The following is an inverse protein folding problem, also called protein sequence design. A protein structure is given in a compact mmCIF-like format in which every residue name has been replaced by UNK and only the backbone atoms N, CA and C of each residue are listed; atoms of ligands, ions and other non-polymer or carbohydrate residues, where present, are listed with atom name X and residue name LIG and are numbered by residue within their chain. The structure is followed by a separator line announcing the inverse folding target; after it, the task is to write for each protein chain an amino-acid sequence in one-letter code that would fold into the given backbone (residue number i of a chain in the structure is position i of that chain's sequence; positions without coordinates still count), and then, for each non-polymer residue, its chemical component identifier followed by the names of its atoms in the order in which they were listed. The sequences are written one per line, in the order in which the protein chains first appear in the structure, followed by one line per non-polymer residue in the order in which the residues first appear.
data_IF_637412880720
#
_entry.id   IF_637412880720
#
_cell.length_a   1.000
_cell.length_b   1.000
_cell.length_c   1.000
_cell.angle_alpha   90.00
_cell.angle_beta   90.00
_cell.angle_gamma   90.00
#
_symmetry.space_group_name_H-M   'P 1'
#
loop_
_entity.id
_entity.type
_entity.pdbx_description
1 polymer ?
#
# COMPACT_ATOMS: atom_id res chain seq x y z
N UNK A 1 -21.82 -71.84 3.63
CA UNK A 1 -21.29 -73.23 4.36
C UNK A 1 -20.87 -73.96 3.81
N UNK A 2 -19.55 -74.21 4.27
CA UNK A 2 -18.69 -75.49 4.72
C UNK A 2 -18.03 -75.66 2.79
N UNK A 3 -16.55 -76.05 2.98
CA UNK A 3 -15.67 -76.30 3.99
C UNK A 3 -14.50 -76.62 3.01
N UNK A 4 -13.30 -76.24 2.88
CA UNK A 4 -12.04 -76.70 2.67
C UNK A 4 -11.85 -78.31 2.70
N UNK A 5 -10.39 -78.18 2.11
CA UNK A 5 -9.25 -79.23 1.58
C UNK A 5 -8.68 -79.42 0.34
N UNK A 6 -7.30 -79.32 -0.34
CA UNK A 6 -6.01 -79.05 0.08
C UNK A 6 -4.99 -79.50 -0.74
N UNK A 7 -4.08 -78.99 -1.10
CA UNK A 7 -2.53 -80.06 -1.75
C UNK A 7 -2.42 -79.76 -2.75
N UNK A 8 -1.12 -79.90 -3.16
CA UNK A 8 0.21 -79.99 -3.10
C UNK A 8 0.94 -79.43 -3.63
N UNK A 9 2.44 -78.59 -2.95
CA UNK A 9 3.79 -78.17 -2.97
C UNK A 9 4.62 -78.43 -4.06
N UNK A 10 5.99 -78.43 -4.33
CA UNK A 10 6.76 -77.31 -3.40
C UNK A 10 7.86 -76.94 -4.21
N UNK A 11 8.99 -75.26 -4.09
CA UNK A 11 9.73 -75.27 -3.90
C UNK A 11 10.65 -73.70 -3.98
N UNK A 12 11.46 -73.32 -3.38
CA UNK A 12 12.11 -73.10 -2.58
C UNK A 12 13.15 -72.36 -1.68
N UNK A 13 13.78 -72.69 -0.61
CA UNK A 13 14.33 -71.57 -0.24
C UNK A 13 15.84 -70.56 -0.63
N UNK A 14 15.84 -69.55 -0.12
CA UNK A 14 17.04 -69.23 0.24
C UNK A 14 16.40 -67.55 0.68
N UNK A 15 17.02 -67.64 1.90
CA UNK A 15 17.23 -66.14 2.63
C UNK A 15 18.33 -64.88 1.55
N UNK A 16 17.50 -63.91 2.52
CA UNK A 16 18.55 -62.69 2.38
C UNK A 16 18.19 -61.29 4.12
N UNK A 17 18.94 -61.10 4.38
CA UNK A 17 18.75 -60.53 5.69
C UNK A 17 19.10 -58.48 5.37
N UNK A 18 18.31 -57.71 5.93
CA UNK A 18 18.58 -56.91 6.44
C UNK A 18 18.70 -55.37 5.18
N UNK A 19 18.45 -54.95 5.10
CA UNK A 19 18.54 -53.19 5.42
C UNK A 19 17.51 -52.05 5.73
N UNK A 20 17.22 -51.63 6.74
CA UNK A 20 16.69 -50.55 6.97
C UNK A 20 17.15 -49.56 6.16
N UNK A 21 16.21 -48.78 5.72
CA UNK A 21 16.15 -47.78 5.28
C UNK A 21 15.30 -46.37 5.55
N UNK A 22 15.09 -46.44 6.58
CA UNK A 22 15.21 -45.22 7.30
C UNK A 22 15.40 -43.83 6.21
N UNK A 23 14.37 -43.85 5.25
CA UNK A 23 14.72 -42.27 4.69
C UNK A 23 14.05 -41.02 6.20
N UNK A 24 15.29 -40.87 6.57
CA UNK A 24 15.27 -39.46 7.31
C UNK A 24 15.01 -38.41 6.31
N UNK A 25 13.71 -37.89 6.27
CA UNK A 25 13.31 -37.21 6.25
C UNK A 25 13.98 -35.62 7.03
N UNK A 26 15.01 -35.65 5.99
CA UNK A 26 16.29 -34.07 6.19
C UNK A 26 14.84 -33.33 6.10
N UNK A 27 14.14 -33.10 6.85
CA UNK A 27 13.35 -31.05 6.71
C UNK A 27 14.78 -30.93 6.85
N UNK A 28 15.25 -30.62 6.14
CA UNK A 28 16.03 -29.16 5.99
C UNK A 28 15.54 -28.02 6.63
N UNK A 29 15.15 -28.14 7.76
CA UNK A 29 14.57 -26.45 8.49
C UNK A 29 15.30 -25.12 7.81
N UNK A 30 15.13 -24.68 6.93
CA UNK A 30 15.11 -23.96 5.92
C UNK A 30 15.33 -22.73 7.77
N UNK A 31 16.12 -22.16 7.97
CA UNK A 31 16.06 -21.42 9.60
C UNK A 31 15.74 -20.29 8.84
N UNK A 32 14.92 -19.62 9.82
CA UNK A 32 13.80 -18.34 9.10
C UNK A 32 14.83 -17.31 9.79
N UNK A 33 15.10 -16.42 8.21
CA UNK A 33 16.19 -15.30 8.67
C UNK A 33 15.49 -14.46 9.66
N UNK A 34 16.25 -14.20 10.63
CA UNK A 34 15.58 -13.29 12.16
C UNK A 34 15.74 -11.37 11.33
N UNK A 35 14.99 -10.64 11.54
CA UNK A 35 15.36 -9.12 11.31
C UNK A 35 15.78 -8.05 11.79
N UNK A 36 16.79 -7.26 12.46
CA UNK A 36 17.35 -6.55 12.81
C UNK A 36 16.45 -5.01 12.28
N UNK A 37 15.39 -4.53 14.28
CA UNK A 37 15.37 -3.38 14.29
C UNK A 37 16.07 -1.98 13.52
N UNK A 38 15.59 -1.41 12.79
CA UNK A 38 16.58 -0.48 11.59
C UNK A 38 15.82 0.70 12.17
N UNK A 39 14.46 1.19 13.17
CA UNK A 39 13.96 2.43 13.34
C UNK A 39 12.90 2.39 13.04
N UNK A 40 12.61 3.90 12.97
CA UNK A 40 11.57 4.81 12.22
C UNK A 40 11.97 6.12 11.94
N UNK A 41 11.43 6.45 10.69
CA UNK A 41 11.74 7.53 9.97
C UNK A 41 10.72 8.13 8.70
N UNK A 42 11.70 9.00 7.97
CA UNK A 42 10.76 9.55 7.09
C UNK A 42 12.06 9.29 5.55
N UNK A 43 10.56 8.83 4.37
CA UNK A 43 11.42 9.01 3.28
C UNK A 43 11.19 10.20 2.14
N UNK A 44 12.36 10.15 1.37
CA UNK A 44 12.68 11.41 0.22
C UNK A 44 13.28 12.54 0.93
N UNK A 45 13.30 13.92 0.31
CA UNK A 45 14.07 14.49 0.56
C UNK A 45 13.57 15.35 1.80
N UNK A 46 14.56 15.57 2.73
CA UNK A 46 14.79 15.97 4.50
C UNK A 46 14.59 17.59 3.90
N UNK A 47 14.34 18.50 2.90
CA UNK A 47 14.45 20.03 3.27
C UNK A 47 12.87 20.10 3.25
N UNK A 48 12.33 19.49 2.87
CA UNK A 48 10.86 19.35 2.64
C UNK A 48 10.22 18.62 3.42
N UNK A 49 10.82 18.03 4.49
CA UNK A 49 10.10 17.38 5.71
C UNK A 49 8.57 18.43 6.95
N UNK A 50 8.93 19.36 7.23
CA UNK A 50 7.80 20.17 7.70
C UNK A 50 6.81 20.79 6.48
N UNK A 51 6.92 20.50 5.47
CA UNK A 51 5.82 20.37 4.47
C UNK A 51 5.31 19.25 4.12
N UNK A 52 6.08 18.10 3.97
CA UNK A 52 5.52 16.72 3.73
C UNK A 52 4.99 16.27 4.94
N UNK A 53 5.49 16.29 6.19
CA UNK A 53 5.22 15.96 7.72
C UNK A 53 4.59 16.46 8.48
N UNK A 54 3.65 17.76 8.39
CA UNK A 54 3.82 18.98 9.30
C UNK A 54 3.90 18.68 11.00
N UNK A 55 3.03 17.06 11.21
CA UNK A 55 3.21 16.81 12.47
C UNK A 55 3.66 15.64 12.50
N UNK A 56 3.97 14.54 11.94
CA UNK A 56 4.62 13.23 11.60
C UNK A 56 6.19 13.78 12.36
N UNK A 57 6.73 14.90 11.78
CA UNK A 57 7.86 15.02 12.56
C UNK A 57 8.53 16.03 13.32
N UNK A 58 7.17 16.49 13.91
CA UNK A 58 7.01 16.88 15.21
C UNK A 58 7.44 15.77 16.53
N UNK A 59 6.79 14.61 16.43
CA UNK A 59 6.49 13.69 16.99
C UNK A 59 7.41 12.67 17.36
N UNK A 60 7.93 12.51 15.87
CA UNK A 60 9.66 11.93 15.37
C UNK A 60 10.64 12.95 16.39
N UNK A 61 10.58 13.75 16.26
CA UNK A 61 11.04 15.23 17.23
C UNK A 61 11.16 15.17 18.66
N UNK A 62 10.06 14.33 19.02
CA UNK A 62 9.27 14.29 20.22
C UNK A 62 10.03 13.62 21.07
N UNK A 63 11.62 14.19 21.88
CA UNK A 63 12.42 12.96 22.69
C UNK A 63 11.84 12.94 24.17
N UNK A 64 10.52 13.10 24.51
CA UNK A 64 9.59 12.75 25.77
C UNK A 64 10.18 11.42 25.74
N UNK A 65 9.96 10.12 25.42
CA UNK A 65 10.18 9.27 26.00
C UNK A 65 11.25 8.25 25.91
N UNK A 66 12.18 8.01 26.84
CA UNK A 66 13.31 7.45 27.41
C UNK A 66 14.74 8.26 26.64
N UNK A 67 14.53 9.62 26.20
CA UNK A 67 15.31 10.51 25.72
C UNK A 67 15.40 10.03 23.88
N UNK A 68 14.60 9.27 23.55
CA UNK A 68 14.65 8.89 21.93
C UNK A 68 12.87 9.43 21.81
N UNK A 69 12.45 9.49 20.63
CA UNK A 69 11.44 9.54 19.68
C UNK A 69 10.36 9.01 20.79
N UNK A 70 9.47 9.64 21.06
CA UNK A 70 7.89 8.56 21.47
C UNK A 70 7.74 7.67 20.06
N UNK A 71 7.67 8.14 18.97
CA UNK A 71 7.41 7.32 17.27
C UNK A 71 8.16 5.71 17.47
N UNK A 72 9.56 5.95 17.90
CA UNK A 72 10.50 5.05 17.82
C UNK A 72 10.02 4.23 19.15
N UNK A 73 9.91 4.23 20.59
CA UNK A 73 9.39 3.12 21.61
C UNK A 73 8.28 2.87 21.69
N UNK A 74 6.83 3.40 20.93
CA UNK A 74 6.11 2.82 20.46
C UNK A 74 6.02 1.75 19.29
N UNK A 75 6.85 2.25 18.21
CA UNK A 75 7.32 1.19 17.04
C UNK A 75 8.05 0.13 17.52
N UNK A 76 8.82 0.06 18.64
CA UNK A 76 9.78 -0.87 18.90
C UNK A 76 8.97 -2.29 19.98
N UNK A 77 7.81 -1.51 20.70
CA UNK A 77 7.42 -2.28 21.75
C UNK A 77 5.56 -3.07 20.67
N UNK A 78 5.42 -2.39 19.74
CA UNK A 78 4.55 -2.97 18.44
C UNK A 78 5.24 -4.18 17.84
N UNK A 79 6.41 -4.28 16.96
CA UNK A 79 7.50 -5.30 16.75
C UNK A 79 8.35 -6.04 17.82
N UNK A 80 7.99 -5.47 19.18
CA UNK A 80 8.73 -6.88 20.09
C UNK A 80 8.43 -8.15 20.16
N UNK A 81 9.10 -9.17 19.25
CA UNK A 81 8.96 -10.32 19.68
C UNK A 81 7.65 -10.80 18.83
N UNK A 82 7.86 -9.98 17.38
CA UNK A 82 6.51 -10.38 16.64
C UNK A 82 7.35 -11.22 15.68
N UNK A 83 6.57 -12.07 14.52
CA UNK A 83 6.91 -12.44 13.24
C UNK A 83 6.65 -11.98 12.06
N UNK A 84 7.22 -11.75 11.33
CA UNK A 84 7.21 -10.95 9.90
C UNK A 84 7.66 -11.99 9.00
N UNK A 85 6.91 -11.98 7.57
CA UNK A 85 7.58 -12.41 6.56
C UNK A 85 8.58 -13.82 6.81
N UNK A 86 7.93 -14.74 7.48
CA UNK A 86 8.59 -15.83 8.13
C UNK A 86 9.70 -15.79 9.20
N UNK A 87 10.25 -14.63 9.86
CA UNK A 87 11.41 -14.36 10.73
C UNK A 87 11.04 -13.44 11.54
N UNK A 88 11.75 -13.50 12.93
CA UNK A 88 11.78 -12.31 13.85
C UNK A 88 12.18 -11.49 13.88
N UNK A 89 11.62 -10.32 14.61
CA UNK A 89 11.92 -8.71 14.73
C UNK A 89 13.05 -9.11 16.35
N UNK A 90 14.01 -8.62 16.00
CA UNK A 90 15.23 -8.46 17.14
C UNK A 90 15.34 -7.07 16.97
N UNK A 91 16.20 -6.63 18.25
CA UNK A 91 16.17 -5.03 18.65
C UNK A 91 17.76 -5.21 19.14
N UNK A 92 18.52 -6.29 19.01
CA UNK A 92 19.99 -6.13 18.89
C UNK A 92 20.96 -5.64 17.72
N UNK A 93 21.70 -5.14 17.80
CA UNK A 93 22.66 -4.80 16.68
C UNK A 93 22.75 -6.12 15.75
N UNK A 94 22.95 -5.87 14.13
CA UNK A 94 23.19 -7.03 13.36
C UNK A 94 24.76 -7.08 13.14
N UNK A 95 25.32 -8.49 13.14
CA UNK A 95 26.86 -8.34 13.47
C UNK A 95 27.27 -8.36 11.56
N UNK A 96 28.29 -7.56 11.49
CA UNK A 96 28.70 -7.16 9.99
C UNK A 96 29.37 -8.21 9.11
N UNK A 97 28.65 -8.27 7.55
CA UNK A 97 29.01 -9.50 6.84
C UNK A 97 28.31 -10.68 7.03
N UNK A 98 27.31 -10.38 7.69
CA UNK A 98 25.98 -11.63 7.65
C UNK A 98 24.53 -11.39 6.64
N UNK A 99 25.17 -10.23 5.61
CA UNK A 99 23.70 -10.01 5.23
C UNK A 99 22.75 -10.20 5.94
N UNK A 100 22.49 -9.53 7.20
CA UNK A 100 21.24 -9.68 7.61
C UNK A 100 20.45 -8.50 7.49
N UNK A 101 19.11 -8.59 7.46
CA UNK A 101 17.76 -7.65 7.06
C UNK A 101 17.55 -7.10 7.83
N UNK A 102 17.45 -5.60 8.21
CA UNK A 102 17.23 -4.62 8.33
C UNK A 102 15.74 -4.08 8.02
N UNK A 103 14.39 -3.74 9.36
CA UNK A 103 13.44 -3.59 9.15
C UNK A 103 13.17 -2.25 9.67
N UNK A 104 12.50 -1.42 8.93
CA UNK A 104 12.84 0.43 9.07
C UNK A 104 11.32 0.32 9.00
N UNK A 105 10.16 1.45 9.76
CA UNK A 105 8.96 1.99 9.35
C UNK A 105 9.30 3.45 8.69
N UNK A 106 8.79 3.97 7.86
CA UNK A 106 9.33 5.28 7.14
C UNK A 106 8.09 5.76 6.81
N UNK A 107 7.81 7.14 6.69
CA UNK A 107 6.58 8.21 7.00
C UNK A 107 7.09 8.28 5.57
N UNK A 108 6.09 8.34 4.23
CA UNK A 108 6.41 8.78 3.06
C UNK A 108 5.58 10.19 3.04
N UNK A 109 4.32 10.30 3.38
CA UNK A 109 3.47 11.70 3.00
C UNK A 109 2.79 11.98 4.63
N UNK A 110 2.45 12.95 4.65
CA UNK A 110 1.30 13.16 5.56
C UNK A 110 -0.14 14.10 4.92
N UNK A 111 -1.01 13.85 4.85
CA UNK A 111 -2.16 14.46 4.36
C UNK A 111 -3.10 14.72 5.21
N UNK A 112 -3.66 16.40 4.56
CA UNK A 112 -4.54 16.72 5.94
C UNK A 112 -5.72 17.20 4.85
N UNK A 113 -6.85 17.33 5.20
CA UNK A 113 -8.22 17.43 4.12
C UNK A 113 -9.21 18.23 5.61
N UNK A 114 -9.35 19.23 5.19
CA UNK A 114 -10.77 20.26 5.80
C UNK A 114 -12.01 20.36 4.66
N UNK A 115 -12.47 19.32 5.01
CA UNK A 115 -14.44 19.32 4.37
C UNK A 115 -14.98 20.68 4.65
N UNK A 116 -15.69 21.57 4.56
CA UNK A 116 -16.62 22.78 5.62
C UNK A 116 -18.15 21.99 4.96
N UNK A 117 -18.92 21.18 5.32
CA UNK A 117 -19.90 20.87 5.21
C UNK A 117 -20.93 21.60 5.92
N UNK A 118 -21.96 21.93 4.93
CA UNK A 118 -22.83 23.09 5.85
C UNK A 118 -24.14 22.66 5.91
N UNK A 119 -24.51 22.26 7.59
CA UNK A 119 -25.43 21.09 7.56
C UNK A 119 -25.21 19.70 7.39
N UNK A 120 -24.17 19.00 8.79
CA UNK A 120 -24.43 17.67 9.11
C UNK A 120 -25.89 17.50 9.68
N UNK A 121 -27.08 17.10 9.36
CA UNK A 121 -28.32 16.64 10.55
C UNK A 121 -27.48 15.79 11.63
N UNK A 122 -26.81 15.02 11.43
CA UNK A 122 -26.05 13.74 11.91
C UNK A 122 -25.37 14.31 13.30
N UNK A 123 -24.76 15.68 13.17
CA UNK A 123 -23.53 15.44 13.95
C UNK A 123 -23.64 16.59 14.33
N UNK A 124 -24.67 18.35 14.18
CA UNK A 124 -24.10 19.44 14.87
C UNK A 124 -22.56 19.77 14.66
N UNK A 125 -21.77 19.36 13.78
CA UNK A 125 -20.70 19.67 13.32
C UNK A 125 -20.76 19.99 11.85
N UNK A 126 -20.03 21.45 11.38
CA UNK A 126 -20.42 21.73 9.96
C UNK A 126 -18.52 21.82 8.90
N UNK A 127 -17.54 20.60 9.59
CA UNK A 127 -16.25 20.00 8.97
C UNK A 127 -16.30 19.31 9.27
N UNK A 128 -15.50 18.17 8.24
CA UNK A 128 -14.85 16.75 8.30
C UNK A 128 -13.93 16.65 7.80
N UNK A 129 -12.95 16.30 8.81
CA UNK A 129 -11.30 16.33 9.02
C UNK A 129 -10.85 14.92 8.13
N UNK A 130 -9.65 15.07 7.50
CA UNK A 130 -9.54 13.90 7.15
C UNK A 130 -7.93 13.87 7.13
N UNK A 131 -7.16 12.50 7.89
CA UNK A 131 -6.04 12.81 8.34
C UNK A 131 -5.63 11.45 8.23
N UNK A 132 -4.74 11.74 6.68
CA UNK A 132 -3.89 9.99 7.10
C UNK A 132 -2.41 10.19 6.73
N UNK A 133 -1.84 8.91 6.88
CA UNK A 133 -0.48 8.62 7.07
C UNK A 133 -0.19 7.98 6.20
N UNK A 134 0.97 7.78 5.24
CA UNK A 134 1.59 7.43 4.40
C UNK A 134 2.88 7.01 4.69
N UNK A 135 3.50 5.21 4.32
CA UNK A 135 4.82 5.23 4.30
C UNK A 135 4.67 3.29 3.99
N UNK A 136 5.64 3.38 4.76
CA UNK A 136 6.33 1.36 4.37
C UNK A 136 6.81 0.90 5.54
N UNK A 137 6.34 0.06 5.27
CA UNK A 137 7.64 -1.17 6.50
C UNK A 137 8.84 -1.83 5.12
N UNK A 138 10.04 -1.27 5.10
CA UNK A 138 11.39 -1.68 4.43
C UNK A 138 11.70 -2.57 5.16
N UNK A 139 12.29 -3.79 4.26
CA UNK A 139 13.31 -4.44 4.65
C UNK A 139 14.73 -4.14 3.56
N UNK A 140 15.82 -4.02 4.35
CA UNK A 140 16.84 -3.97 3.75
C UNK A 140 18.14 -4.74 4.01
N UNK A 141 19.08 -5.23 3.20
CA UNK A 141 19.75 -5.58 3.77
C UNK A 141 21.47 -4.93 4.27
N UNK A 142 21.43 -4.76 5.06
CA UNK A 142 22.46 -3.77 6.27
C UNK A 142 23.85 -3.92 5.34
N UNK A 143 24.16 -4.75 4.99
CA UNK A 143 25.75 -5.00 4.59
C UNK A 143 25.75 -3.91 3.28
N UNK A 144 24.80 -4.12 2.41
CA UNK A 144 25.02 -3.95 0.76
C UNK A 144 23.75 -2.78 0.97
N UNK A 145 23.03 -2.26 1.87
CA UNK A 145 21.95 -1.09 1.85
C UNK A 145 21.09 -1.52 0.15
N UNK A 146 20.85 -2.59 0.01
CA UNK A 146 19.86 -2.85 -0.96
C UNK A 146 18.49 -2.94 -0.36
N UNK A 147 17.65 -2.58 -1.08
CA UNK A 147 15.85 -3.10 -1.10
C UNK A 147 15.42 -4.17 -1.01
N UNK A 148 15.23 -5.09 0.27
CA UNK A 148 15.07 -6.52 -0.27
C UNK A 148 13.42 -7.07 -0.29
N UNK A 149 12.67 -5.93 0.41
CA UNK A 149 11.49 -6.12 0.37
C UNK A 149 10.58 -4.60 0.93
N UNK A 150 9.15 -4.17 0.19
CA UNK A 150 8.73 -3.21 1.21
C UNK A 150 6.83 -3.66 0.90
N UNK A 151 6.86 -3.40 2.57
CA UNK A 151 5.24 -3.21 2.70
C UNK A 151 4.56 -1.70 3.13
N UNK A 152 4.00 -1.85 1.78
CA UNK A 152 3.15 -0.29 1.84
C UNK A 152 1.82 -0.05 2.90
N UNK A 153 2.33 0.82 4.05
CA UNK A 153 1.22 1.25 5.31
C UNK A 153 0.36 2.50 4.74
N UNK A 154 -0.78 2.12 5.16
CA UNK A 154 -1.33 3.65 4.84
C UNK A 154 -2.50 3.79 6.47
N UNK A 155 -2.67 4.88 6.94
CA UNK A 155 -4.04 4.82 7.86
C UNK A 155 -4.97 5.96 7.85
N UNK A 156 -5.58 6.12 7.82
CA UNK A 156 -6.44 7.27 7.87
C UNK A 156 -7.42 7.74 8.62
N UNK A 157 -7.61 8.98 9.67
CA UNK A 157 -8.50 8.98 10.91
C UNK A 157 -9.47 10.08 10.22
N UNK A 158 -10.92 9.67 10.27
CA UNK A 158 -11.91 10.84 10.34
C UNK A 158 -12.57 11.72 11.25
N UNK A 159 -12.54 12.72 11.39
CA UNK A 159 -13.39 13.02 12.42
C UNK A 159 -14.29 14.62 12.08
N UNK A 160 -15.04 15.00 12.81
CA UNK A 160 -15.60 15.78 12.74
C UNK A 160 -15.97 17.18 13.32
N UNK A 161 -15.87 18.48 13.41
CA UNK A 161 -15.66 19.54 14.06
C UNK A 161 -16.40 20.49 13.79
N UNK A 162 -16.98 21.78 14.60
CA UNK A 162 -16.97 22.40 14.57
C UNK A 162 -16.23 23.65 14.00
N UNK A 163 -16.03 24.04 13.00
CA UNK A 163 -14.70 24.90 11.98
C UNK A 163 -13.43 23.50 11.90
N UNK A 164 -12.53 24.84 11.77
CA UNK A 164 -11.62 24.17 11.64
C UNK A 164 -10.89 23.92 12.98
N UNK A 165 -9.55 22.54 13.25
CA UNK A 165 -9.34 22.30 13.70
C UNK A 165 -7.88 22.81 14.39
N UNK A 166 -7.72 23.36 15.43
CA UNK A 166 -6.85 23.95 15.97
C UNK A 166 -5.40 23.03 15.78
N UNK A 167 -4.19 23.47 15.39
CA UNK A 167 -2.75 23.00 15.63
C UNK A 167 -2.41 21.84 16.79
N UNK A 168 -2.61 22.19 17.40
CA UNK A 168 -2.94 21.72 19.05
C UNK A 168 -3.28 20.03 19.21
N UNK A 169 -4.92 20.30 18.67
CA UNK A 169 -5.67 19.29 18.15
C UNK A 169 -4.72 18.18 17.32
N UNK A 170 -4.47 18.90 15.97
CA UNK A 170 -3.76 18.45 15.12
C UNK A 170 -3.48 17.33 15.75
N UNK A 171 -1.80 17.75 16.02
CA UNK A 171 -0.91 17.23 16.86
C UNK A 171 -1.28 16.45 17.65
N UNK A 172 -2.00 16.41 18.50
CA UNK A 172 -2.81 15.19 19.32
C UNK A 172 -3.22 14.26 18.54
N UNK A 173 -4.12 14.10 17.55
CA UNK A 173 -4.61 13.43 16.48
C UNK A 173 -3.52 12.38 15.76
N UNK A 174 -2.22 12.97 15.37
CA UNK A 174 -1.19 12.68 14.94
C UNK A 174 -0.40 12.13 15.52
N UNK A 175 0.07 12.54 16.69
CA UNK A 175 0.07 11.62 17.87
C UNK A 175 0.01 10.33 18.10
N UNK A 176 -1.81 10.37 18.35
CA UNK A 176 -2.49 9.45 18.61
C UNK A 176 -2.39 8.47 17.69
N UNK A 177 -2.29 8.78 16.20
CA UNK A 177 -2.41 7.71 14.73
C UNK A 177 -0.85 7.18 15.36
N UNK A 178 0.37 7.76 15.99
CA UNK A 178 1.90 7.26 15.68
C UNK A 178 1.97 6.14 17.04
N UNK A 179 1.54 7.00 18.24
CA UNK A 179 2.15 6.46 19.20
C UNK A 179 1.11 6.22 20.18
N UNK A 180 -0.20 5.77 20.13
CA UNK A 180 -0.96 5.24 20.68
C UNK A 180 -2.15 4.42 20.23
N UNK A 181 -2.57 3.47 20.79
CA UNK A 181 -4.00 2.81 20.20
C UNK A 181 -5.35 3.27 20.49
N UNK A 182 -5.62 4.79 20.78
CA UNK A 182 -6.53 5.08 21.49
C UNK A 182 -7.98 5.73 20.27
N UNK A 183 -7.35 5.75 18.99
CA UNK A 183 -8.18 6.38 17.93
C UNK A 183 -8.63 4.79 17.61
N UNK A 184 -8.24 3.79 17.64
CA UNK A 184 -8.16 1.90 16.78
C UNK A 184 -7.54 2.18 16.01
N UNK A 185 -6.37 3.20 15.51
CA UNK A 185 -5.35 3.05 13.98
C UNK A 185 -4.84 3.24 15.17
N UNK A 186 -3.21 2.96 14.72
CA UNK A 186 -2.43 2.80 14.60
C UNK A 186 -1.16 2.40 13.30
N UNK A 187 -0.10 3.40 13.05
CA UNK A 187 0.50 3.13 11.49
C UNK A 187 1.64 2.11 12.28
N UNK A 188 2.05 1.85 13.11
CA UNK A 188 2.89 0.41 13.44
C UNK A 188 2.45 -0.74 13.55
N UNK A 189 1.23 -0.40 14.37
CA UNK A 189 0.06 -1.84 14.42
C UNK A 189 -0.32 -2.05 12.87
N UNK A 190 -0.55 -1.28 11.54
CA UNK A 190 -1.46 -1.38 10.69
C UNK A 190 0.17 -1.84 9.51
N UNK A 191 1.02 -1.63 9.72
CA UNK A 191 2.27 -1.97 9.30
C UNK A 191 2.88 -3.20 9.75
N UNK A 192 2.22 -3.83 10.59
CA UNK A 192 2.81 -5.23 11.30
C UNK A 192 1.44 -6.13 10.92
N UNK A 193 0.39 -5.25 10.70
CA UNK A 193 -0.90 -6.47 10.27
C UNK A 193 -0.51 -6.89 8.76
N UNK A 194 0.09 -6.17 8.28
CA UNK A 194 0.16 -6.26 6.95
C UNK A 194 1.82 -7.19 6.60
N UNK A 195 2.72 -7.09 7.37
CA UNK A 195 3.82 -7.31 7.44
C UNK A 195 3.55 -9.29 7.60
N UNK A 196 2.76 -9.30 8.40
CA UNK A 196 2.27 -10.55 9.10
C UNK A 196 1.86 -12.03 7.73
N UNK A 197 1.02 -10.73 6.74
CA UNK A 197 0.88 -11.48 5.91
C UNK A 197 1.61 -11.47 4.85
N UNK A 198 2.86 -10.66 4.51
CA UNK A 198 3.79 -10.51 3.32
C UNK A 198 4.48 -11.79 3.59
N UNK A 199 5.15 -12.39 2.83
CA UNK A 199 6.59 -13.38 2.20
C UNK A 199 7.38 -12.32 1.63
N UNK A 200 8.69 -12.18 2.21
CA UNK A 200 9.88 -11.47 1.22
C UNK A 200 9.73 -12.10 0.12
N UNK A 201 10.55 -11.54 -0.92
CA UNK A 201 10.82 -11.70 -2.57
C UNK A 201 11.60 -12.95 -2.05
N UNK A 202 11.76 -13.94 -3.18
CA UNK A 202 12.76 -14.39 -3.65
C UNK A 202 13.03 -14.02 -4.87
N UNK A 203 14.40 -14.08 -4.92
CA UNK A 203 14.98 -13.70 -6.36
C UNK A 203 14.79 -14.03 -7.66
N UNK A 204 13.76 -15.11 -7.40
CA UNK A 204 12.53 -15.10 -8.89
C UNK A 204 11.15 -14.39 -8.70
N UNK A 205 11.08 -13.34 -7.82
CA UNK A 205 9.60 -13.24 -7.68
C UNK A 205 9.71 -11.37 -8.61
N UNK A 206 8.90 -11.66 -10.24
CA UNK A 206 8.83 -10.28 -10.16
C UNK A 206 8.22 -9.21 -9.31
N UNK A 207 8.89 -8.03 -9.89
CA UNK A 207 8.79 -6.84 -9.10
C UNK A 207 8.21 -5.84 -9.61
N UNK A 208 7.03 -5.39 -9.22
CA UNK A 208 6.26 -4.08 -10.11
C UNK A 208 6.42 -3.10 -8.72
N UNK A 209 6.84 -1.56 -10.16
CA UNK A 209 6.67 -0.23 -9.30
C UNK A 209 5.96 0.76 -10.08
N UNK A 210 5.05 1.79 -9.14
CA UNK A 210 4.76 2.34 -10.03
C UNK A 210 5.91 3.64 -10.45
N UNK A 211 6.15 3.89 -11.20
CA UNK A 211 7.25 4.88 -12.11
C UNK A 211 6.48 5.87 -12.51
N UNK A 212 5.24 6.13 -12.50
CA UNK A 212 4.69 7.44 -13.43
C UNK A 212 3.13 7.57 -12.75
N UNK A 213 3.07 9.14 -12.61
CA UNK A 213 1.66 9.05 -11.90
C UNK A 213 1.37 10.69 -12.82
N UNK A 214 0.92 11.01 -13.74
CA UNK A 214 0.48 12.20 -14.95
C UNK A 214 -0.96 12.71 -15.02
N UNK A 215 -0.49 13.82 -14.75
CA UNK A 215 -2.13 14.44 -15.13
C UNK A 215 -1.92 15.81 -16.36
N UNK A 216 -3.21 15.56 -16.92
CA UNK A 216 -3.37 16.62 -18.44
C UNK A 216 -3.32 17.32 -17.71
N UNK A 217 -3.04 18.97 -18.93
CA UNK A 217 -3.40 20.24 -18.13
C UNK A 217 -5.09 20.47 -17.47
N UNK A 218 -5.70 19.78 -18.78
CA UNK A 218 -7.32 19.99 -18.50
C UNK A 218 -7.88 19.15 -17.37
N UNK A 219 -6.81 18.17 -16.72
CA UNK A 219 -7.69 17.61 -15.00
C UNK A 219 -6.91 18.41 -14.27
N UNK A 220 -5.70 19.45 -14.06
CA UNK A 220 -5.69 20.27 -13.37
C UNK A 220 -6.49 21.54 -13.25
N UNK A 221 -7.24 21.91 -14.83
CA UNK A 221 -7.62 23.12 -14.58
C UNK A 221 -8.86 22.75 -14.15
N UNK A 222 -9.82 21.28 -14.22
CA UNK A 222 -10.80 20.70 -13.20
C UNK A 222 -11.01 21.03 -12.01
N UNK A 223 -9.78 19.90 -11.39
CA UNK A 223 -9.37 19.96 -10.39
C UNK A 223 -9.26 21.22 -9.41
N UNK A 224 -8.49 22.19 -10.39
CA UNK A 224 -8.01 23.59 -9.96
C UNK A 224 -6.73 23.45 -8.31
N UNK A 225 -6.02 22.74 -8.39
CA UNK A 225 -4.87 22.50 -7.83
C UNK A 225 -3.71 23.09 -8.17
N UNK A 226 -2.78 23.92 -6.87
CA UNK A 226 -1.52 24.36 -7.24
C UNK A 226 -1.00 23.46 -8.28
N UNK A 227 0.27 23.71 -8.56
CA UNK A 227 1.60 22.80 -9.40
C UNK A 227 1.69 21.78 -7.93
N UNK A 228 2.15 22.07 -6.68
CA UNK A 228 2.45 21.48 -5.40
C UNK A 228 1.40 20.72 -5.16
N UNK A 229 0.11 20.99 -4.95
CA UNK A 229 -0.73 20.33 -3.99
C UNK A 229 -1.26 19.16 -5.57
N UNK A 230 -0.58 19.37 -7.03
CA UNK A 230 -0.93 18.30 -7.82
C UNK A 230 0.15 16.97 -7.83
N UNK A 231 1.31 18.05 -7.58
CA UNK A 231 2.54 16.75 -7.48
C UNK A 231 2.23 16.33 -5.83
N UNK A 232 1.93 16.86 -5.36
CA UNK A 232 1.37 15.82 -3.90
C UNK A 232 0.33 14.74 -3.70
N UNK A 233 -0.45 15.02 -4.78
CA UNK A 233 -1.91 14.38 -5.47
C UNK A 233 -1.13 13.22 -5.85
N UNK A 234 -0.63 13.67 -7.22
CA UNK A 234 -0.12 12.00 -7.66
C UNK A 234 1.05 11.47 -7.08
N UNK A 235 1.73 11.59 -6.35
CA UNK A 235 2.35 10.58 -5.34
C UNK A 235 1.38 10.35 -4.21
N UNK A 236 0.23 10.68 -3.92
CA UNK A 236 -0.83 9.92 -2.50
C UNK A 236 -1.41 8.74 -3.83
N UNK A 237 -1.65 8.85 -4.88
CA UNK A 237 -2.48 8.62 -5.78
C UNK A 237 -1.44 6.83 -6.12
N UNK A 238 0.07 7.34 -6.76
CA UNK A 238 0.77 6.20 -5.95
C UNK A 238 0.80 5.26 -5.25
N UNK A 239 1.18 5.94 -3.88
CA UNK A 239 1.04 4.97 -2.61
C UNK A 239 -0.11 4.39 -2.35
N UNK A 240 -1.55 4.96 -2.49
CA UNK A 240 -2.93 4.17 -2.79
C UNK A 240 -2.88 3.09 -3.03
N UNK A 241 -2.44 2.98 -4.69
CA UNK A 241 -2.47 2.11 -5.73
C UNK A 241 -1.40 0.87 -5.35
N UNK A 242 -0.39 1.37 -5.03
CA UNK A 242 0.75 0.27 -4.58
C UNK A 242 0.10 -0.31 -3.52
N UNK A 243 -0.22 0.11 -1.90
CA UNK A 243 -0.71 -0.74 -1.13
C UNK A 243 -1.93 -1.30 -1.21
N UNK A 244 -3.01 -1.15 -2.25
CA UNK A 244 -3.79 -1.54 -2.66
C UNK A 244 -3.71 -2.75 -3.51
N UNK A 245 -3.25 -2.65 -4.81
CA UNK A 245 -2.06 -3.35 -5.50
C UNK A 245 -1.46 -4.73 -4.92
N UNK A 246 -0.71 -4.63 -3.73
CA UNK A 246 -0.40 -5.44 -2.84
C UNK A 246 -0.99 -6.45 -2.09
N UNK A 247 -2.51 -5.56 -2.01
CA UNK A 247 -2.96 -6.22 -0.73
C UNK A 247 -4.17 -6.69 -1.24
N UNK A 248 -4.24 -6.45 -2.74
CA UNK A 248 -5.36 -7.66 -3.64
C UNK A 248 -4.87 -8.56 -4.38
N UNK A 249 -4.11 -8.40 -5.27
CA UNK A 249 -3.11 -9.17 -5.64
C UNK A 249 -1.81 -9.97 -5.15
N UNK A 250 -1.43 -9.14 -4.02
CA UNK A 250 0.00 -10.07 -3.63
C UNK A 250 1.18 -9.87 -4.53
N UNK A 251 0.86 -8.80 -5.40
CA UNK A 251 2.17 -8.31 -6.39
C UNK A 251 3.18 -8.04 -5.43
N UNK A 252 4.50 -8.37 -5.64
CA UNK A 252 5.45 -7.70 -5.15
C UNK A 252 5.64 -6.23 -5.54
N UNK A 253 6.11 -4.81 -4.62
CA UNK A 253 5.67 -4.12 -4.93
C UNK A 253 7.38 -2.89 -4.50
N UNK A 254 7.61 -2.47 -5.03
CA UNK A 254 8.88 -1.78 -4.84
C UNK A 254 8.36 -0.63 -4.41
N UNK A 255 8.43 0.47 -3.63
CA UNK A 255 8.03 1.71 -3.30
C UNK A 255 7.77 2.51 -4.62
N UNK A 256 6.98 3.24 -4.81
CA UNK A 256 6.70 4.18 -6.01
C UNK A 256 8.04 5.08 -5.99
N UNK A 257 8.13 5.56 -7.20
CA UNK A 257 9.65 6.22 -7.65
C UNK A 257 9.00 7.46 -7.78
N UNK A 258 7.64 7.89 -7.49
CA UNK A 258 7.01 9.02 -7.87
C UNK A 258 7.17 10.02 -6.40
N UNK A 259 7.84 11.02 -6.50
CA UNK A 259 8.27 12.18 -5.32
C UNK A 259 9.16 11.55 -4.44
N UNK A 260 10.01 10.20 -4.10
CA UNK A 260 10.90 9.97 -3.49
C UNK A 260 12.13 9.55 -3.59
N UNK A 261 11.98 8.91 -4.45
CA UNK A 261 13.04 8.15 -5.56
C UNK A 261 14.04 9.03 -6.40
N UNK A 262 15.31 9.05 -6.18
CA UNK A 262 15.98 9.88 -6.93
C UNK A 262 17.62 8.67 -7.56
N UNK A 263 17.57 8.40 -8.95
CA UNK A 263 18.51 7.92 -9.79
C UNK A 263 18.48 6.22 -8.88
N UNK A 264 17.20 5.69 -8.90
CA UNK A 264 16.91 4.44 -8.04
C UNK A 264 17.41 4.41 -6.44
N UNK A 265 17.34 5.09 -6.02
CA UNK A 265 17.91 5.41 -4.63
C UNK A 265 16.98 6.02 -4.06
N UNK A 266 16.39 5.54 -2.91
CA UNK A 266 15.94 6.11 -2.00
C UNK A 266 16.37 6.58 -0.42
N UNK A 267 16.61 7.49 -0.11
CA UNK A 267 17.02 8.45 1.04
C UNK A 267 16.26 8.26 2.33
N UNK A 268 16.19 7.93 3.49
CA UNK A 268 15.65 7.94 4.63
C UNK A 268 17.11 8.63 5.64
N UNK A 269 15.86 9.25 6.84
CA UNK A 269 16.30 9.66 7.63
C UNK A 269 16.01 9.15 9.08
N UNK A 270 16.25 7.76 9.45
CA UNK A 270 16.10 6.81 10.51
C UNK A 270 16.55 7.40 12.13
N UNK A 271 15.39 6.66 12.76
CA UNK A 271 16.11 7.06 14.70
C UNK A 271 17.75 6.36 14.93
N UNK A 272 17.86 5.14 13.91
CA UNK A 272 19.09 4.53 14.11
C UNK A 272 19.75 5.54 12.69
N UNK A 273 20.07 6.72 12.14
CA UNK A 273 20.89 7.42 11.76
C UNK A 273 20.11 7.70 10.01
N UNK A 274 21.07 8.19 9.20
CA UNK A 274 20.42 8.59 8.15
C UNK A 274 21.21 7.11 7.03
N UNK A 275 20.19 6.72 6.13
CA UNK A 275 20.47 5.83 5.19
C UNK A 275 19.80 6.08 3.27
N UNK A 276 20.74 5.75 2.69
CA UNK A 276 20.50 5.76 1.45
C UNK A 276 20.48 3.88 0.79
N UNK A 277 19.15 3.80 0.49
CA UNK A 277 18.79 2.55 0.52
C UNK A 277 18.84 2.27 -1.19
N UNK A 278 19.27 0.99 -2.10
CA UNK A 278 19.43 1.21 -3.49
C UNK A 278 18.18 0.00 -3.62
N UNK A 279 17.42 0.59 -4.69
CA UNK A 279 16.32 -0.48 -5.02
C UNK A 279 16.70 -0.86 -6.11
N UNK A 280 16.32 -2.34 -6.53
CA UNK A 280 16.50 -3.24 -7.95
C UNK A 280 15.55 -2.15 -8.69
N UNK A 281 16.16 -2.72 -9.83
CA UNK A 281 15.14 -2.42 -11.24
C UNK A 281 13.88 -3.24 -10.86
N UNK A 282 12.76 -2.55 -11.84
CA UNK A 282 11.42 -3.38 -11.83
C UNK A 282 11.71 -4.08 -12.58
N UNK A 283 11.13 -5.24 -12.56
CA UNK A 283 10.43 -6.17 -13.94
C UNK A 283 8.98 -5.57 -14.75
N UNK A 284 8.32 -4.95 -13.92
CA UNK A 284 7.80 -4.24 -14.23
C UNK A 284 7.15 -2.94 -14.08
N UNK A 285 6.81 -2.16 -14.51
CA UNK A 285 6.89 -0.93 -14.66
C UNK A 285 5.64 -0.33 -14.98
N UNK A 286 5.01 0.48 -13.49
CA UNK A 286 3.26 0.84 -13.97
C UNK A 286 2.97 2.68 -14.17
N UNK A 287 2.40 2.84 -15.17
CA UNK A 287 1.86 3.81 -15.37
C UNK A 287 0.65 4.75 -14.86
N UNK A 288 0.28 5.88 -14.58
CA UNK A 288 -1.22 5.95 -14.66
C UNK A 288 -1.43 7.60 -14.89
N UNK A 289 -1.87 7.38 -15.74
CA UNK A 289 -1.96 8.72 -16.79
C UNK A 289 -3.73 9.55 -16.39
N UNK A 290 -3.70 9.98 -15.96
CA UNK A 290 -5.29 11.15 -15.31
C UNK A 290 -5.61 11.66 -16.65
N UNK A 291 -6.38 10.71 -16.95
CA UNK A 291 -6.32 11.59 -18.84
C UNK A 291 -7.87 12.51 -19.10
N UNK A 292 -8.86 12.58 -18.08
CA UNK A 292 -10.12 13.36 -17.56
C UNK A 292 -10.50 13.40 -16.45
N UNK A 293 -10.82 14.34 -16.22
CA UNK A 293 -12.34 14.33 -14.50
C UNK A 293 -13.49 15.10 -15.54
N UNK A 294 -14.62 15.17 -14.99
CA UNK A 294 -15.84 15.58 -15.31
C UNK A 294 -17.20 15.57 -14.42
N UNK A 295 -18.18 16.72 -14.46
CA UNK A 295 -19.22 16.26 -13.55
C UNK A 295 -20.57 16.82 -14.38
N UNK A 296 -21.30 15.98 -13.98
CA UNK A 296 -23.13 15.90 -14.39
C UNK A 296 -23.57 16.20 -13.28
N UNK A 297 -24.68 16.91 -13.85
CA UNK A 297 -25.45 17.42 -12.61
C UNK A 297 -26.85 17.38 -13.20
N UNK A 298 -27.49 16.43 -12.57
CA UNK A 298 -29.11 16.37 -13.09
C UNK A 298 -30.38 17.02 -11.83
N UNK A 299 -31.10 17.68 -12.12
CA UNK A 299 -32.12 18.45 -11.15
C UNK A 299 -32.74 17.46 -11.24
N UNK A 300 -33.70 17.07 -9.81
CA UNK A 300 -34.95 16.58 -9.95
C UNK A 300 -35.77 16.63 -10.72
N UNK A 301 -36.86 16.53 -11.17
CA UNK A 301 -38.09 16.83 -11.88
C UNK A 301 -39.07 17.55 -10.46
N UNK A 302 -39.15 17.66 -9.19
CA UNK A 302 -39.66 17.84 -7.96
C UNK A 302 -38.78 19.19 -7.48
N UNK A 303 -37.70 19.62 -7.80
CA UNK A 303 -36.76 20.83 -7.07
C UNK A 303 -35.85 20.24 -6.02
N UNK A 304 -36.28 19.11 -5.20
CA UNK A 304 -35.65 18.54 -4.02
C UNK A 304 -34.33 18.61 -3.95
N UNK A 305 -33.58 18.32 -4.86
CA UNK A 305 -31.89 18.36 -5.06
C UNK A 305 -31.74 18.05 -6.39
N UNK A 306 -30.18 17.57 -6.35
CA UNK A 306 -29.56 16.88 -7.71
C UNK A 306 -29.05 16.11 -7.44
N UNK A 307 -29.13 15.15 -8.45
CA UNK A 307 -28.07 14.14 -8.64
C UNK A 307 -26.76 14.80 -9.37
N UNK A 308 -25.98 14.36 -9.16
CA UNK A 308 -24.35 14.83 -9.22
C UNK A 308 -23.42 13.38 -9.25
N UNK A 309 -22.90 13.14 -10.53
CA UNK A 309 -22.34 12.23 -10.62
C UNK A 309 -20.90 12.86 -11.16
N UNK A 310 -19.55 12.34 -10.61
CA UNK A 310 -18.34 12.63 -10.51
C UNK A 310 -17.47 11.84 -11.63
N UNK A 311 -17.10 12.37 -12.52
CA UNK A 311 -16.87 11.30 -13.88
C UNK A 311 -15.01 11.31 -13.49
N UNK A 312 -14.46 10.04 -13.56
CA UNK A 312 -12.66 10.20 -13.72
C UNK A 312 -12.65 8.91 -14.69
N UNK A 313 -11.11 9.49 -15.73
CA UNK A 313 -11.03 8.66 -16.26
C UNK A 313 -9.00 8.46 -16.45
N UNK A 314 -8.83 7.43 -16.44
CA UNK A 314 -7.58 6.95 -16.16
C UNK A 314 -6.93 6.15 -17.58
N UNK A 315 -5.34 6.83 -17.44
CA UNK A 315 -5.40 5.09 -18.80
C UNK A 315 -4.41 4.86 -17.78
N UNK A 316 -4.58 3.29 -17.70
CA UNK A 316 -3.59 2.09 -16.74
C UNK A 316 -2.37 1.72 -18.32
N UNK A 317 -1.84 1.98 -17.76
CA UNK A 317 -0.53 0.99 -18.51
C UNK A 317 0.15 0.56 -17.54
N UNK A 318 1.40 -0.70 -18.75
CA UNK A 318 2.24 -1.60 -18.04
C UNK A 318 2.95 -1.92 -18.98
N UNK A 319 4.45 -1.83 -18.22
CA UNK A 319 5.62 -2.20 -19.35
C UNK A 319 6.34 -3.22 -18.48
N UNK A 320 7.49 -3.83 -19.50
CA UNK A 320 8.10 -4.66 -18.86
C UNK A 320 9.43 -4.06 -18.37
N UNK A 321 10.76 -4.80 -18.29
CA UNK A 321 12.03 -4.50 -18.00
C UNK A 321 12.34 -3.42 -19.32
N UNK A 322 12.21 -3.88 -20.09
CA UNK A 322 12.70 -3.80 -22.17
C UNK A 322 11.74 -2.34 -22.37
N UNK A 323 10.73 -2.12 -21.55
CA UNK A 323 9.64 -0.76 -22.29
C UNK A 323 8.85 -1.22 -22.89
N UNK A 324 8.86 -2.43 -23.19
CA UNK A 324 7.79 -3.28 -24.22
C UNK A 324 6.22 -3.47 -23.36
N UNK A 325 5.49 -2.58 -24.19
CA UNK A 325 4.12 -2.66 -23.40
C UNK A 325 3.01 -3.87 -23.49
N UNK A 326 2.87 -4.03 -22.24
CA UNK A 326 2.24 -5.21 -21.93
C UNK A 326 0.73 -5.08 -21.67
N UNK A 327 0.16 -4.01 -21.42
CA UNK A 327 -1.17 -3.15 -21.64
C UNK A 327 -1.20 -2.11 -21.22
N UNK A 328 -2.39 -1.20 -22.09
CA UNK A 328 -2.39 0.04 -21.91
C UNK A 328 -4.06 0.34 -22.16
N UNK A 329 -4.65 0.40 -21.00
CA UNK A 329 -6.31 0.23 -20.61
C UNK A 329 -6.73 1.75 -20.52
N UNK A 330 -7.27 2.39 -21.17
CA UNK A 330 -8.48 3.60 -20.42
C UNK A 330 -9.77 3.07 -20.04
N UNK A 331 -9.87 3.43 -18.34
CA UNK A 331 -10.54 2.84 -17.30
C UNK A 331 -11.09 4.73 -17.14
N UNK A 332 -12.39 4.10 -16.99
CA UNK A 332 -13.26 5.40 -16.00
C UNK A 332 -13.84 4.87 -14.72
N UNK A 333 -14.52 5.71 -14.12
CA UNK A 333 -15.82 6.03 -13.25
C UNK A 333 -16.01 6.99 -12.80
N UNK A 334 -17.62 6.65 -12.96
CA UNK A 334 -18.78 7.60 -12.52
C UNK A 334 -19.61 7.64 -11.59
N UNK A 335 -19.49 7.69 -9.99
CA UNK A 335 -20.17 7.43 -8.97
C UNK A 335 -21.12 8.09 -9.39
N UNK A 336 -22.48 8.82 -8.72
CA UNK A 336 -23.69 9.26 -8.77
C UNK A 336 -24.29 9.37 -7.79
N UNK A 337 -24.03 10.84 -7.02
CA UNK A 337 -25.20 10.50 -5.69
C UNK A 337 -26.14 11.59 -6.11
N UNK A 338 -27.11 11.68 -4.94
CA UNK A 338 -28.34 12.42 -4.98
C UNK A 338 -28.05 14.15 -3.34
N UNK A 339 -28.32 14.94 -3.87
CA UNK A 339 -27.75 16.10 -2.92
C UNK A 339 -29.08 16.82 -2.82
N UNK A 340 -29.43 17.12 -1.40
CA UNK A 340 -30.43 18.10 -1.60
C UNK A 340 -30.04 19.66 -1.73
N UNK A 341 -30.86 20.38 -1.98
CA UNK A 341 -31.04 21.40 -2.49
C UNK A 341 -30.22 22.90 -1.52
N UNK A 342 -29.22 23.25 -1.95
CA UNK A 342 -28.39 24.34 -1.05
C UNK A 342 -27.81 23.13 -0.40
N UNK A 343 -26.88 22.39 -0.84
CA UNK A 343 -25.84 21.67 -0.23
C UNK A 343 -24.86 21.80 -1.20
N UNK A 344 -23.49 22.18 -0.84
CA UNK A 344 -22.45 22.48 -1.28
C UNK A 344 -21.72 21.42 -1.38
N UNK A 345 -20.67 21.44 -2.44
CA UNK A 345 -19.83 20.00 -2.82
C UNK A 345 -18.92 20.53 -2.83
N UNK A 346 -17.76 19.99 -2.12
CA UNK A 346 -16.26 19.95 -3.03
C UNK A 346 -16.19 18.96 -3.71
N UNK A 347 -16.38 19.35 -4.85
CA UNK A 347 -16.21 18.62 -6.16
C UNK A 347 -14.55 17.89 -6.17
N UNK A 348 -13.10 18.38 -6.13
CA UNK A 348 -12.11 18.22 -5.72
C UNK A 348 -11.83 16.51 -4.87
N UNK A 349 -12.52 16.89 -3.61
CA UNK A 349 -12.84 15.93 -2.78
C UNK A 349 -13.58 14.83 -3.17
N UNK A 350 -14.89 14.75 -4.10
CA UNK A 350 -15.40 13.92 -4.62
C UNK A 350 -14.81 13.16 -6.19
N UNK A 351 -13.94 14.22 -6.79
CA UNK A 351 -12.95 13.58 -7.60
C UNK A 351 -11.67 12.31 -6.89
N UNK A 352 -11.19 12.74 -6.17
CA UNK A 352 -10.13 11.97 -5.27
C UNK A 352 -10.90 10.70 -4.53
N UNK A 353 -12.27 10.76 -3.89
CA UNK A 353 -13.20 9.52 -3.70
C UNK A 353 -13.16 8.81 -4.89
N UNK A 354 -13.61 9.45 -6.11
CA UNK A 354 -13.81 8.62 -7.41
C UNK A 354 -12.38 8.18 -8.32
N UNK A 355 -11.22 8.38 -8.44
CA UNK A 355 -10.00 7.67 -8.36
C UNK A 355 -9.99 6.79 -7.18
N UNK A 356 -9.63 7.29 -5.91
CA UNK A 356 -9.34 6.62 -5.15
C UNK A 356 -10.04 4.88 -5.41
N UNK A 357 -11.71 5.16 -5.38
CA UNK A 357 -12.23 4.04 -6.38
C UNK A 357 -12.10 3.25 -6.91
N UNK A 358 -11.88 4.01 -8.13
CA UNK A 358 -11.20 3.71 -9.48
C UNK A 358 -9.71 2.33 -9.35
N UNK A 359 -9.06 3.18 -8.66
CA UNK A 359 -7.75 2.17 -8.35
C UNK A 359 -8.14 1.21 -7.71
N UNK A 360 -9.09 1.40 -6.63
CA UNK A 360 -8.98 -0.01 -6.08
C UNK A 360 -9.85 -1.43 -6.77
N UNK A 361 -10.97 -1.04 -7.41
CA UNK A 361 -11.52 -1.64 -8.28
C UNK A 361 -10.59 -2.11 -9.34
N UNK A 362 -10.21 -1.16 -10.04
CA UNK A 362 -8.54 -1.90 -10.97
C UNK A 362 -7.84 -2.80 -10.05
N UNK A 363 -7.33 -2.68 -9.47
CA UNK A 363 -6.25 -4.21 -8.03
C UNK A 363 -7.75 -5.26 -8.01
N UNK A 364 -8.56 -5.26 -7.67
CA UNK A 364 -9.43 -5.78 -7.47
C UNK A 364 -9.62 -6.52 -8.39
N UNK A 365 -10.15 -6.49 -10.08
CA UNK A 365 -10.41 -6.54 -10.94
C UNK A 365 -8.91 -7.25 -11.41
N UNK A 366 -8.13 -6.84 -11.24
CA UNK A 366 -6.58 -7.96 -12.07
C UNK A 366 -6.50 -8.74 -10.88
N UNK A 367 -7.02 -8.89 -9.82
CA UNK A 367 -6.90 -10.59 -8.37
C UNK A 367 -7.66 -11.41 -8.97
N UNK A 368 -9.21 -10.94 -9.49
CA UNK A 368 -10.48 -11.95 -9.82
C UNK A 368 -10.97 -11.37 -11.06
N UNK A 369 -10.30 -11.62 -12.55
CA UNK A 369 -10.91 -10.65 -13.80
C UNK A 369 -12.28 -11.73 -14.00
N UNK A 370 -12.30 -12.87 -13.67
CA UNK A 370 -13.68 -13.28 -14.02
C UNK A 370 -15.07 -13.28 -13.14
N UNK A 371 -14.61 -12.66 -11.87
CA UNK A 371 -15.68 -12.47 -11.11
C UNK A 371 -15.73 -10.77 -11.39
N UNK A 372 -15.44 -9.81 -12.31
CA UNK A 372 -15.46 -8.72 -12.20
C UNK A 372 -15.83 -7.86 -13.46
N UNK A 373 -16.94 -9.06 -13.80
CA UNK A 373 -17.93 -8.25 -15.37
C UNK A 373 -18.78 -7.00 -14.87
N UNK A 374 -19.14 -6.47 -13.60
CA UNK A 374 -19.75 -5.37 -13.28
C UNK A 374 -18.39 -4.26 -13.63
N UNK A 375 -17.75 -4.52 -13.00
CA UNK A 375 -16.36 -3.43 -13.16
C UNK A 375 -16.45 -3.28 -14.76
N UNK A 376 -16.08 -4.00 -15.28
CA UNK A 376 -15.57 -4.28 -17.24
C UNK A 376 -16.47 -3.40 -18.02
N UNK A 377 -18.09 -3.85 -17.73
CA UNK A 377 -19.09 -3.30 -17.96
C UNK A 377 -18.91 -1.42 -17.69
N UNK A 378 -18.70 -1.06 -16.75
CA UNK A 378 -18.95 -0.02 -16.12
C UNK A 378 -17.49 0.83 -16.97
N UNK A 379 -16.56 0.39 -16.85
CA UNK A 379 -14.88 1.29 -16.75
C UNK A 379 -14.57 1.20 -18.01
N UNK A 380 -14.68 -0.21 -18.88
CA UNK A 380 -14.15 0.03 -20.76
C UNK A 380 -15.33 0.03 -21.11
N UNK A 381 -14.79 0.95 -22.84
CA UNK A 381 -15.09 0.30 -23.72
C UNK A 381 -15.47 -1.13 -24.19
N UNK A 382 -14.15 -1.68 -24.77
CA UNK A 382 -14.33 -3.38 -24.86
C UNK A 382 -14.21 -4.00 -23.47
N UNK A 383 -15.15 -4.99 -23.18
CA UNK A 383 -15.20 -5.27 -21.47
C UNK A 383 -14.52 -6.82 -21.98
N UNK A 384 -14.76 -7.51 -22.99
CA UNK A 384 -13.64 -8.60 -23.03
C UNK A 384 -12.25 -8.53 -23.39
N UNK A 385 -11.82 -7.69 -23.92
CA UNK A 385 -10.37 -7.56 -24.48
C UNK A 385 -10.13 -7.06 -23.12
N UNK A 386 -10.03 -6.00 -22.34
CA UNK A 386 -9.72 -5.51 -20.47
C UNK A 386 -9.91 -6.95 -19.83
N UNK A 387 -11.07 -7.32 -19.68
CA UNK A 387 -10.36 -8.86 -18.99
C UNK A 387 -9.95 -9.66 -19.52
N UNK A 388 -9.44 -9.97 -20.38
CA UNK A 388 -8.19 -10.75 -21.09
C UNK A 388 -7.25 -9.99 -20.90
N UNK A 389 -6.66 -8.91 -20.86
CA UNK A 389 -5.32 -7.91 -20.72
C UNK A 389 -5.09 -8.29 -19.36
N UNK A 390 -6.01 -7.92 -17.77
CA UNK A 390 -5.76 -8.46 -17.28
C UNK A 390 -5.39 -9.61 -16.54
N UNK A 391 -6.24 -10.83 -17.20
CA UNK A 391 -5.96 -12.35 -17.06
C UNK A 391 -4.65 -12.55 -17.62
N UNK A 392 -4.18 -12.14 -18.85
CA UNK A 392 -2.88 -11.97 -19.08
C UNK A 392 -1.92 -11.20 -18.57
N UNK A 393 -2.25 -9.89 -18.07
CA UNK A 393 -1.15 -9.87 -17.11
C UNK A 393 -0.85 -10.55 -15.59
N UNK A 394 -1.96 -10.94 -15.08
CA UNK A 394 -1.94 -11.56 -13.82
C UNK A 394 -1.39 -13.29 -13.88
N UNK A 395 -1.47 -13.65 -14.91
CA UNK A 395 -0.61 -14.96 -15.45
C UNK A 395 1.25 -15.26 -15.61
N UNK A 396 1.51 -13.52 -15.83
CA UNK A 396 3.13 -13.48 -15.76
C UNK A 396 3.45 -13.02 -13.91
N UNK A 397 2.76 -13.18 -13.00
CA UNK A 397 2.66 -12.93 -11.79
C UNK A 397 2.82 -14.06 -10.86
#
# INVERSE_FOLDING_TARGET
MSYFINSTHPRGLSFYIISFLSLLAFSVSVSAQDFHWAGVGFMGDYAKRDTLYPYSSRVFDDHSCDNTSCFEVFSRTVFKGQKIAGGKVKFTQAEPGTNAIGVALAITYERLIVDETVNSHYTNKNTLNSIAIFGSLLFMDLDSNKLVGAVPTYIRYDTASNGKISDKEMYGIVKAMLVSNELKINFASDALSRAKKYSLPSDKVRRAQIVEVSSSTKVNDVIGYSKDAMNYFTMQLAQVFEGVLMTETGIQMLPSSVGHIVGGKLKTRLSSGNRVIELPEPDVAIKLNLAKLGKLQKEKANGSGNTVCHAARLNFSVEDSFGDSILDLPLKSMPCRFYRKGTQINDQTQYEKTLLALLSNIAKALNMPDDSDDFYKKSSKNQNQTKEAFSMFMKNF
#
